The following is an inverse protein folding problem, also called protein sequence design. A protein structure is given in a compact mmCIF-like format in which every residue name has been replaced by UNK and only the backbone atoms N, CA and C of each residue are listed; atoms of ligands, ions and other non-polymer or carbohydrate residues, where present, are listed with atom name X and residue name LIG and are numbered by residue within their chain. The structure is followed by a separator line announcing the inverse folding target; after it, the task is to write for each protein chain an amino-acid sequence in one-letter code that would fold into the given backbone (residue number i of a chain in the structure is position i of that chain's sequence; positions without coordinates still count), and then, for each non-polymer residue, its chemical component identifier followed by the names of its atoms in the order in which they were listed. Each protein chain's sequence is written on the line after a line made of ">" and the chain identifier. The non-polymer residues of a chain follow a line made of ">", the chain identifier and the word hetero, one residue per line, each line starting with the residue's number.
data_IF_493846584858
#
_entry.id   IF_493846584858
#
_cell.length_a   1.000
_cell.length_b   1.000
_cell.length_c   1.000
_cell.angle_alpha   90.00
_cell.angle_beta   90.00
_cell.angle_gamma   90.00
#
_symmetry.space_group_name_H-M   'P 1'
#
loop_
_entity.id
_entity.type
_entity.pdbx_description
1 polymer ?
#
# COMPACT_ATOMS: atom_id res chain seq x y z
N UNK A 1 -6.23 9.02 -8.36
CA UNK A 1 -6.12 7.26 -7.95
C UNK A 1 -5.57 6.93 -7.05
N UNK A 2 -3.86 7.66 -7.02
CA UNK A 2 -2.97 7.40 -6.21
C UNK A 2 -3.51 7.53 -5.00
N UNK A 3 -4.14 9.10 -4.55
CA UNK A 3 -4.33 9.35 -2.86
C UNK A 3 -5.21 8.50 -2.84
N UNK A 4 -6.12 8.01 -3.46
CA UNK A 4 -7.44 6.84 -2.60
C UNK A 4 -6.65 5.42 -2.19
N UNK A 5 -5.54 4.81 -3.38
CA UNK A 5 -4.64 3.87 -2.75
C UNK A 5 -3.79 3.99 -1.51
N UNK A 6 -3.28 5.27 -1.15
CA UNK A 6 -2.32 6.02 -0.15
C UNK A 6 -3.74 6.14 1.06
N UNK A 7 -4.91 6.62 1.07
CA UNK A 7 -5.94 6.26 1.78
C UNK A 7 -6.56 4.68 2.70
N UNK A 8 -6.35 4.17 1.23
CA UNK A 8 -6.45 2.75 1.07
C UNK A 8 -5.44 1.88 2.25
N UNK A 9 -4.39 2.07 1.39
CA UNK A 9 -3.13 1.83 2.87
C UNK A 9 -3.16 2.15 4.19
N UNK A 10 -3.10 3.55 4.47
CA UNK A 10 -3.50 3.53 5.96
C UNK A 10 -4.70 3.36 6.55
N UNK A 11 -5.93 2.71 6.07
CA UNK A 11 -7.32 2.13 6.93
C UNK A 11 -6.73 0.68 6.71
N UNK A 12 -6.19 0.54 6.14
CA UNK A 12 -5.89 -1.37 6.09
C UNK A 12 -4.78 -1.55 7.06
N UNK A 13 -4.33 -0.79 7.24
CA UNK A 13 -2.72 -0.88 8.35
C UNK A 13 -1.40 -0.75 7.77
N UNK A 14 -1.23 -0.64 6.63
CA UNK A 14 0.01 -1.54 5.68
C UNK A 14 1.28 -0.69 6.71
N UNK A 15 2.30 -1.54 7.10
CA UNK A 15 3.63 -1.04 7.61
C UNK A 15 4.06 0.66 7.64
N UNK A 16 4.43 0.97 8.31
CA UNK A 16 4.55 3.14 8.70
C UNK A 16 5.26 3.50 6.75
N UNK A 17 6.30 2.53 7.21
CA UNK A 17 7.52 2.85 6.07
C UNK A 17 7.02 2.51 4.68
N UNK A 18 6.10 2.02 4.50
CA UNK A 18 5.58 1.69 2.96
C UNK A 18 4.40 2.96 2.73
N UNK A 19 3.49 3.03 3.69
CA UNK A 19 2.63 3.96 3.68
C UNK A 19 3.18 5.56 3.79
N UNK A 20 4.52 5.96 4.12
CA UNK A 20 4.98 6.80 4.47
C UNK A 20 6.00 6.99 2.75
N UNK A 21 6.65 6.54 2.38
CA UNK A 21 7.07 6.16 1.34
C UNK A 21 6.33 6.37 -0.11
N UNK A 22 5.36 5.82 0.42
CA UNK A 22 4.28 6.23 -0.76
C UNK A 22 3.56 7.34 -1.01
N UNK A 23 3.78 7.98 0.26
CA UNK A 23 2.55 9.54 0.49
C UNK A 23 4.42 10.54 -0.02
N UNK A 24 5.52 9.98 0.13
CA UNK A 24 6.50 11.06 -0.16
C UNK A 24 6.54 10.82 -1.97
N UNK A 25 5.77 9.53 -2.62
CA UNK A 25 6.26 9.37 -3.54
C UNK A 25 5.04 10.47 -4.60
N UNK A 26 3.47 10.45 -3.81
CA UNK A 26 2.55 10.83 -4.35
C UNK A 26 2.99 12.59 -4.26
N UNK A 27 3.29 13.26 -3.28
CA UNK A 27 3.78 14.13 -3.24
C UNK A 27 5.29 14.84 -4.19
N UNK A 28 5.99 14.13 -4.13
CA UNK A 28 7.26 14.29 -5.45
C UNK A 28 6.19 14.34 -6.61
N UNK A 29 5.54 13.48 -7.59
CA UNK A 29 4.52 13.60 -8.46
C UNK A 29 4.18 14.96 -8.88
N UNK A 30 3.43 15.12 -7.19
CA UNK A 30 3.01 16.99 -7.29
C UNK A 30 3.92 17.23 -7.50
N UNK A 31 4.89 18.04 -6.90
CA UNK A 31 6.15 18.97 -7.18
C UNK A 31 6.76 18.47 -8.59
N UNK A 32 6.54 17.55 -9.12
CA UNK A 32 7.18 17.63 -10.29
C UNK A 32 6.40 18.49 -10.88
N UNK A 33 5.04 18.51 -11.31
CA UNK A 33 3.93 19.18 -12.02
C UNK A 33 4.27 20.79 -11.61
N UNK A 34 4.90 20.97 -10.43
CA UNK A 34 4.83 21.87 -10.18
C UNK A 34 5.77 22.99 -10.48
N UNK A 35 7.57 22.41 -10.59
CA UNK A 35 8.35 22.22 -11.85
C UNK A 35 8.23 22.67 -12.85
N UNK A 36 7.43 21.61 -13.42
CA UNK A 36 7.15 21.79 -14.68
C UNK A 36 6.44 23.30 -15.56
N UNK A 37 4.88 23.39 -14.28
CA UNK A 37 4.97 25.09 -14.65
C UNK A 37 5.82 26.21 -14.60
N UNK A 38 6.23 26.31 -13.04
CA UNK A 38 7.26 26.94 -12.99
C UNK A 38 8.45 27.42 -14.06
N UNK A 39 8.65 26.08 -14.16
CA UNK A 39 10.19 26.63 -15.37
C UNK A 39 9.82 27.24 -16.83
N UNK A 40 8.64 26.24 -17.10
CA UNK A 40 7.79 27.19 -18.66
C UNK A 40 9.01 26.62 -19.53
N UNK A 41 10.04 25.97 -19.12
CA UNK A 41 10.98 25.18 -20.08
C UNK A 41 10.92 23.48 -20.58
N UNK A 42 9.60 23.13 -20.16
CA UNK A 42 10.01 21.34 -20.15
C UNK A 42 8.74 21.20 -21.70
N UNK A 43 10.13 20.60 -22.26
CA UNK A 43 8.85 20.05 -23.72
C UNK A 43 7.85 19.59 -23.72
N UNK A 44 6.69 19.29 -24.11
CA UNK A 44 5.64 18.42 -23.59
C UNK A 44 6.02 16.82 -23.62
N UNK A 45 6.71 16.63 -24.23
CA UNK A 45 7.16 15.41 -24.18
C UNK A 45 7.76 15.06 -22.85
N UNK A 46 8.58 15.95 -22.21
CA UNK A 46 9.55 15.84 -21.01
C UNK A 46 8.46 15.60 -19.76
N UNK A 47 7.00 16.35 -20.08
CA UNK A 47 6.43 16.55 -19.18
C UNK A 47 5.48 14.73 -19.20
N UNK A 48 4.90 14.46 -20.17
CA UNK A 48 4.03 13.48 -20.32
C UNK A 48 5.16 12.24 -20.22
N UNK A 49 6.61 11.73 -20.42
CA UNK A 49 7.43 11.15 -19.67
C UNK A 49 7.49 10.48 -18.12
N UNK A 50 7.48 12.45 -17.64
CA UNK A 50 7.94 12.11 -15.93
C UNK A 50 6.15 10.97 -15.64
N UNK A 51 5.09 12.16 -15.98
CA UNK A 51 3.81 11.68 -15.48
C UNK A 51 3.53 9.65 -15.71
N UNK A 52 4.42 9.37 -17.25
CA UNK A 52 4.31 8.15 -17.09
C UNK A 52 4.95 7.13 -16.21
N UNK A 53 6.52 7.84 -15.82
CA UNK A 53 7.36 7.37 -14.99
C UNK A 53 6.40 7.08 -13.38
N UNK A 54 6.26 7.90 -12.78
CA UNK A 54 5.42 8.20 -11.58
C UNK A 54 3.83 6.91 -11.54
N UNK A 55 3.57 6.85 -12.64
CA UNK A 55 1.88 5.89 -12.94
C UNK A 55 2.61 4.41 -12.97
N UNK A 56 3.82 4.20 -14.04
CA UNK A 56 4.68 2.97 -14.04
C UNK A 56 5.20 2.30 -12.45
N UNK A 57 5.49 3.70 -11.34
CA UNK A 57 5.58 3.72 -10.31
C UNK A 57 4.92 2.93 -9.24
N UNK A 58 3.55 3.40 -9.47
CA UNK A 58 2.78 3.74 -8.66
C UNK A 58 1.88 2.13 -9.02
N UNK A 59 2.09 1.56 -9.95
CA UNK A 59 1.65 0.41 -10.43
C UNK A 59 1.77 -0.49 -10.30
N UNK A 60 3.17 -0.56 -10.57
CA UNK A 60 4.14 -1.60 -10.56
C UNK A 60 4.81 -1.70 -9.45
N UNK A 61 6.04 -1.11 -9.54
CA UNK A 61 6.89 -0.66 -8.23
C UNK A 61 6.32 -0.82 -6.82
N UNK A 62 5.47 -0.43 -6.32
CA UNK A 62 4.47 -0.41 -5.41
C UNK A 62 4.30 -1.81 -5.26
N UNK A 63 3.68 -2.74 -5.87
CA UNK A 63 3.27 -3.90 -5.31
C UNK A 63 4.67 -4.60 -4.85
N UNK A 64 5.53 -4.75 -6.16
CA UNK A 64 6.70 -5.37 -5.59
C UNK A 64 7.66 -5.11 -4.46
N UNK A 65 7.65 -3.61 -4.47
CA UNK A 65 7.82 -3.07 -2.96
C UNK A 65 7.68 -3.57 -1.70
N UNK A 66 6.34 -3.92 -1.51
CA UNK A 66 5.00 -4.46 -0.66
C UNK A 66 5.55 -6.07 -0.59
N UNK A 67 5.77 -6.90 -1.58
CA UNK A 67 6.18 -8.30 -1.40
C UNK A 67 7.54 -8.23 -1.45
N UNK A 68 8.54 -7.70 -1.70
CA UNK A 68 9.80 -7.10 -1.25
C UNK A 68 10.15 -7.53 0.47
N UNK A 69 9.08 -5.93 0.84
CA UNK A 69 8.83 -5.85 2.11
C UNK A 69 8.60 -7.13 3.24
N UNK A 70 7.55 -7.34 2.60
CA UNK A 70 7.07 -9.20 3.51
C UNK A 70 8.20 -10.55 3.24
N UNK A 71 8.85 -10.16 1.66
CA UNK A 71 10.18 -11.08 2.38
C UNK A 71 10.96 -10.95 2.67
N UNK A 72 11.36 -9.41 3.28
CA UNK A 72 12.37 -9.58 4.36
C UNK A 72 11.68 -9.53 5.64
N UNK A 73 10.64 -9.10 5.91
CA UNK A 73 10.46 -8.86 6.87
C UNK A 73 10.06 -10.37 8.07
N UNK A 74 9.09 -11.14 7.13
CA UNK A 74 8.75 -12.52 7.52
C UNK A 74 9.99 -13.44 7.83
N UNK A 75 10.25 -13.70 8.69
CA UNK A 75 11.65 -14.39 9.11
C UNK A 75 11.09 -15.74 9.60
N UNK A 76 11.64 -16.87 9.16
CA UNK A 76 11.16 -17.69 9.18
C UNK A 76 12.80 -18.87 9.60
N UNK A 77 12.96 -19.65 10.06
CA UNK A 77 14.08 -20.14 10.74
C UNK A 77 14.06 -21.64 10.34
N UNK A 78 14.90 -21.53 9.13
CA UNK A 78 14.73 -22.60 8.15
C UNK A 78 15.47 -24.42 8.94
N UNK A 79 16.20 -24.45 9.63
CA UNK A 79 17.02 -24.85 10.54
C UNK A 79 15.97 -25.43 11.40
N UNK A 80 15.26 -24.79 12.07
CA UNK A 80 14.09 -25.16 12.90
C UNK A 80 13.15 -25.67 12.76
N UNK A 81 13.03 -25.35 11.27
CA UNK A 81 11.98 -25.87 10.24
C UNK A 81 11.81 -27.53 9.92
N UNK A 82 13.06 -27.34 9.71
CA UNK A 82 13.66 -28.76 9.01
C UNK A 82 13.39 -29.93 10.70
N UNK A 83 12.97 -29.66 12.05
CA UNK A 83 13.35 -30.08 12.73
C UNK A 83 11.83 -30.53 13.10
N UNK A 84 11.64 -29.45 12.72
CA UNK A 84 9.67 -30.05 12.76
C UNK A 84 8.84 -30.74 11.73
N UNK A 85 9.66 -31.01 10.62
CA UNK A 85 9.56 -31.47 9.20
C UNK A 85 9.85 -32.95 9.57
N UNK A 86 11.10 -33.01 10.43
CA UNK A 86 11.20 -35.02 10.68
C UNK A 86 10.58 -35.38 12.05
N UNK A 87 9.98 -34.25 13.23
CA UNK A 87 9.27 -34.93 13.71
C UNK A 87 7.88 -34.99 13.77
N UNK A 88 7.30 -34.24 12.52
CA UNK A 88 5.52 -34.09 12.70
C UNK A 88 5.73 -35.47 11.89
N UNK A 89 4.10 -35.94 11.86
CA UNK A 89 3.85 -37.46 11.06
C UNK A 89 3.08 -36.61 9.79
N UNK A 90 3.47 -37.41 8.73
CA UNK A 90 3.53 -37.03 6.98
C UNK A 90 2.04 -36.49 7.40
N UNK A 91 1.49 -35.36 6.67
CA UNK A 91 0.91 -34.41 6.46
C UNK A 91 0.27 -33.77 7.28
N UNK A 92 0.55 -33.92 8.54
CA UNK A 92 0.15 -33.06 10.15
C UNK A 92 1.33 -31.64 10.03
N UNK A 93 2.09 -31.87 8.95
CA UNK A 93 3.16 -30.51 9.05
C UNK A 93 2.41 -29.07 7.95
N UNK A 94 1.79 -29.52 7.09
CA UNK A 94 1.56 -28.54 6.30
C UNK A 94 -0.20 -27.94 7.15
N UNK A 95 -0.98 -28.70 7.64
CA UNK A 95 -1.65 -28.29 8.09
C UNK A 95 -1.52 -27.21 9.36
N UNK A 96 -0.52 -27.31 10.26
CA UNK A 96 0.23 -26.62 11.24
C UNK A 96 0.93 -25.81 11.23
N UNK A 97 1.82 -25.32 9.82
CA UNK A 97 3.29 -24.92 10.05
C UNK A 97 2.61 -23.60 10.09
N UNK A 98 1.54 -22.82 10.18
CA UNK A 98 1.20 -21.89 10.34
C UNK A 98 1.18 -21.19 11.96
N UNK A 99 1.21 -22.09 12.93
CA UNK A 99 1.22 -22.44 14.42
C UNK A 99 2.75 -22.43 15.05
N UNK A 100 3.78 -22.45 13.88
CA UNK A 100 5.20 -22.46 14.13
C UNK A 100 5.97 -21.00 14.17
N UNK A 101 5.14 -20.22 12.88
CA UNK A 101 5.43 -19.08 12.88
C UNK A 101 5.00 -18.09 13.48
N UNK A 102 5.58 -16.96 13.25
CA UNK A 102 5.21 -15.38 14.34
C UNK A 102 3.77 -15.22 14.13
N UNK A 103 2.57 -15.03 14.22
CA UNK A 103 1.25 -14.82 14.51
C UNK A 103 1.49 -12.92 13.87
N UNK A 104 2.37 -12.46 14.11
CA UNK A 104 2.16 -10.79 14.54
C UNK A 104 2.92 -10.55 13.38
N UNK A 105 3.92 -11.44 12.57
CA UNK A 105 4.11 -11.53 11.09
C UNK A 105 3.38 -11.96 10.24
N UNK A 106 2.76 -13.01 10.18
CA UNK A 106 1.89 -13.77 9.44
C UNK A 106 0.62 -12.70 9.45
N UNK A 107 -0.31 -12.34 10.34
CA UNK A 107 -0.95 -11.17 10.25
C UNK A 107 -0.55 -9.84 9.16
N UNK A 108 0.48 -9.19 9.54
CA UNK A 108 1.56 -8.18 8.94
C UNK A 108 1.05 -8.94 7.01
N UNK A 109 2.23 -9.62 6.93
CA UNK A 109 1.88 -10.30 5.59
C UNK A 109 0.72 -10.29 4.75
N UNK A 110 -0.56 -10.81 5.68
CA UNK A 110 -1.66 -11.47 5.12
C UNK A 110 -2.52 -9.94 4.96
N UNK A 111 -2.10 -8.83 5.92
CA UNK A 111 -2.68 -7.54 5.53
C UNK A 111 -1.88 -6.88 4.43
N UNK A 112 -0.78 -6.55 3.76
CA UNK A 112 0.15 -6.87 2.70
C UNK A 112 -0.50 -7.06 1.68
N UNK A 113 -0.32 -8.46 1.81
CA UNK A 113 -1.01 -9.45 0.89
C UNK A 113 -2.74 -9.17 -0.17
N UNK A 114 -3.16 -9.05 1.28
CA UNK A 114 -4.77 -9.09 1.32
C UNK A 114 -4.90 -7.17 0.33
N UNK A 115 -4.02 -6.11 0.81
CA UNK A 115 -3.85 -5.04 -0.06
C UNK A 115 -3.46 -5.36 -1.61
N UNK A 116 -2.83 -6.21 -1.89
CA UNK A 116 -2.42 -6.58 -3.47
C UNK A 116 -3.83 -7.05 -3.92
N UNK A 117 -4.71 -7.77 -2.74
CA UNK A 117 -5.95 -8.47 -4.15
C UNK A 117 -7.14 -8.18 -4.18
N UNK A 118 -7.51 -8.15 -5.22
CA UNK A 118 -8.72 -7.24 -5.69
C UNK A 118 -9.72 -8.07 -4.70
N UNK A 119 -10.12 -7.15 -3.97
CA UNK A 119 -11.38 -7.44 -2.53
C UNK A 119 -12.64 -6.99 -3.20
N UNK A 120 -12.62 -5.67 -3.21
CA UNK A 120 -13.74 -4.73 -3.42
C UNK A 120 -13.92 -3.97 -4.92
N UNK A 121 -14.97 -4.07 -5.67
CA UNK A 121 -15.25 -3.48 -6.77
C UNK A 121 -14.88 -2.15 -7.27
N UNK A 122 -14.83 -1.53 -5.87
CA UNK A 122 -13.54 -0.52 -6.15
C UNK A 122 -12.08 -0.53 -6.23
N UNK A 123 -11.24 -1.59 -5.49
CA UNK A 123 -9.99 -2.26 -5.99
C UNK A 123 -10.17 -2.46 -7.20
N UNK A 124 -11.07 -3.05 -8.08
CA UNK A 124 -10.88 -3.30 -9.25
C UNK A 124 -10.74 -2.16 -9.98
N UNK A 125 -11.65 -1.03 -10.36
CA UNK A 125 -11.60 0.02 -10.52
C UNK A 125 -10.40 0.80 -10.99
N UNK A 126 -9.89 1.09 -9.42
CA UNK A 126 -8.62 2.03 -9.44
C UNK A 126 -7.62 1.07 -9.68
N UNK A 127 -7.59 -0.40 -10.14
CA UNK A 127 -6.06 -1.17 -10.13
C UNK A 127 -6.58 -0.95 -11.98
N UNK A 128 -7.91 -1.37 -12.51
CA UNK A 128 -8.07 -0.73 -14.01
C UNK A 128 -7.93 0.33 -14.30
N UNK A 129 -8.17 1.49 -13.67
CA UNK A 129 -8.07 2.69 -13.90
C UNK A 129 -6.88 3.36 -14.23
N UNK A 130 -5.55 2.91 -13.10
CA UNK A 130 -4.50 2.88 -12.75
C UNK A 130 -3.26 2.64 -14.23
N UNK A 131 -4.04 1.15 -14.65
CA UNK A 131 -3.24 0.12 -15.47
C UNK A 131 -3.58 0.99 -17.08
N UNK A 132 -4.83 1.41 -17.54
CA UNK A 132 -5.36 2.27 -18.01
C UNK A 132 -4.93 3.83 -18.23
N UNK A 133 -4.65 4.13 -17.44
CA UNK A 133 -3.93 5.87 -17.29
C UNK A 133 -3.06 5.53 -17.12
N UNK A 134 -2.03 4.54 -17.31
CA UNK A 134 -0.70 4.01 -17.53
C UNK A 134 -0.43 3.49 -19.10
N UNK A 135 -1.29 2.89 -19.38
CA UNK A 135 -1.13 2.41 -20.60
C UNK A 135 -1.49 3.53 -21.70
N UNK A 136 -2.07 4.18 -21.57
CA UNK A 136 -2.38 5.68 -22.57
C UNK A 136 -1.38 6.58 -22.57
N UNK A 137 -1.21 6.67 -21.29
CA UNK A 137 0.49 7.48 -20.64
C UNK A 137 1.42 7.02 -21.72
N UNK A 138 1.74 5.90 -21.52
CA UNK A 138 2.73 5.41 -22.64
C UNK A 138 2.64 5.20 -23.70
N UNK A 139 1.62 5.13 -24.47
CA UNK A 139 1.01 4.96 -25.85
C UNK A 139 1.59 6.19 -26.44
N UNK A 140 1.09 7.44 -25.12
CA UNK A 140 1.64 9.14 -26.04
C UNK A 140 2.99 9.20 -26.23
N UNK A 141 3.63 8.53 -25.32
CA UNK A 141 4.80 8.38 -25.34
C UNK A 141 5.57 7.72 -26.82
N UNK A 142 5.50 6.84 -26.62
CA UNK A 142 5.62 6.35 -28.44
C UNK A 142 5.04 6.80 -29.11
N UNK A 143 3.97 7.31 -29.61
CA UNK A 143 3.28 8.13 -30.35
C UNK A 143 4.15 9.30 -30.73
N UNK A 144 4.69 10.17 -29.70
CA UNK A 144 5.01 11.45 -29.78
C UNK A 144 6.94 11.01 -30.04
N UNK A 145 7.41 9.74 -29.40
CA UNK A 145 8.80 8.93 -30.23
C UNK A 145 8.76 9.05 -31.56
N UNK A 146 7.89 8.16 -31.75
CA UNK A 146 7.58 8.32 -33.43
C UNK A 146 7.17 9.17 -34.27
N UNK A 147 6.60 10.31 -33.89
CA UNK A 147 6.78 11.43 -35.12
C UNK A 147 8.12 12.34 -34.29
N UNK A 148 8.69 12.37 -33.46
CA UNK A 148 10.52 13.17 -33.32
C UNK A 148 11.07 12.29 -34.62
N UNK A 149 11.17 10.31 -33.98
CA UNK A 149 11.97 9.99 -35.27
C UNK A 149 11.52 10.25 -36.86
N UNK A 150 10.53 10.30 -37.35
CA UNK A 150 10.06 10.19 -38.61
C UNK A 150 10.27 11.79 -38.99
N UNK A 151 10.49 12.76 -38.01
CA UNK A 151 10.55 14.25 -38.37
C UNK A 151 12.35 14.09 -39.13
N UNK A 152 13.20 13.71 -37.64
CA UNK A 152 14.74 13.38 -37.74
C UNK A 152 14.65 12.98 -39.19
N UNK A 153 14.31 12.17 -39.57
CA UNK A 153 14.40 10.95 -41.12
C UNK A 153 14.09 12.34 -42.41
N UNK A 154 12.46 12.84 -42.30
CA UNK A 154 12.73 13.74 -43.09
C UNK A 154 13.40 15.25 -43.03
N UNK A 155 14.26 15.62 -42.22
CA UNK A 155 15.18 16.17 -42.09
C UNK A 155 16.45 15.81 -42.40
N UNK A 156 16.47 14.73 -42.65
CA UNK A 156 18.06 14.01 -43.52
C UNK A 156 17.59 13.84 -44.61
N UNK A 157 16.16 13.80 -44.72
CA UNK A 157 15.94 13.22 -46.49
C UNK A 157 15.75 14.79 -46.88
N UNK A 158 15.31 16.39 -46.91
CA UNK A 158 15.44 17.32 -47.22
C UNK A 158 16.74 18.23 -47.35
N UNK A 159 17.74 17.76 -46.24
CA UNK A 159 19.04 18.20 -46.40
C UNK A 159 19.99 17.72 -46.98
N UNK A 160 19.63 16.16 -47.51
CA UNK A 160 20.12 15.92 -48.70
C UNK A 160 19.43 16.13 -50.22
N UNK A 161 18.32 16.71 -50.44
CA UNK A 161 17.89 16.84 -51.44
C UNK A 161 18.24 18.70 -51.57
N UNK A 162 18.24 18.83 -50.72
CA UNK A 162 18.62 20.66 -50.70
C UNK A 162 20.08 21.14 -50.79
N UNK A 163 20.60 20.11 -50.06
CA UNK A 163 22.49 20.44 -51.07
C UNK A 163 22.74 20.20 -51.99
N UNK A 164 21.68 19.09 -52.95
CA UNK A 164 22.05 19.67 -54.76
C UNK A 164 20.99 20.75 -55.00
N UNK A 165 20.43 21.45 -54.64
CA UNK A 165 19.63 22.81 -54.85
C UNK A 165 19.69 23.73 -54.43
N UNK A 166 20.79 23.76 -53.37
CA UNK A 166 21.66 24.88 -52.88
C UNK A 166 22.19 26.16 -53.88
N UNK A 167 22.46 25.98 -55.04
CA UNK A 167 22.50 27.03 -55.94
C UNK A 167 21.51 28.48 -56.51
N UNK A 168 20.28 27.95 -55.52
CA UNK A 168 19.33 28.85 -56.04
C UNK A 168 17.81 28.97 -55.34
N UNK A 169 17.78 30.35 -54.33
CA UNK A 169 16.95 30.44 -53.80
C UNK A 169 16.55 30.50 -52.55
N UNK A 170 16.63 31.87 -51.37
CA UNK A 170 16.66 31.90 -49.85
C UNK A 170 15.10 31.46 -49.45
N UNK A 171 14.30 30.42 -49.66
CA UNK A 171 13.03 29.74 -49.07
C UNK A 171 12.66 30.08 -47.32
N UNK A 172 12.47 31.02 -46.58
CA UNK A 172 11.88 31.20 -45.42
C UNK A 172 10.90 30.16 -44.99
N UNK A 173 11.99 29.27 -44.66
CA UNK A 173 10.73 28.16 -43.80
C UNK A 173 10.38 28.48 -42.37
N UNK A 174 9.04 29.02 -42.41
CA UNK A 174 8.24 29.37 -41.49
C UNK A 174 7.76 28.01 -40.25
N UNK A 175 8.78 27.74 -39.40
CA UNK A 175 8.76 26.79 -38.37
C UNK A 175 7.39 26.98 -37.70
N UNK A 176 6.41 25.97 -37.75
CA UNK A 176 4.98 26.42 -36.69
C UNK A 176 5.61 25.66 -35.47
N UNK A 177 6.06 26.63 -34.53
CA UNK A 177 6.60 26.84 -33.23
C UNK A 177 5.03 25.97 -33.00
N UNK A 178 4.84 24.66 -32.14
CA UNK A 178 3.96 23.87 -31.13
C UNK A 178 3.66 25.16 -30.43
N UNK A 179 2.57 26.20 -30.30
CA UNK A 179 2.07 26.91 -29.35
C UNK A 179 1.47 25.52 -27.81
N UNK A 180 2.81 25.29 -27.18
CA UNK A 180 2.31 24.91 -25.71
C UNK A 180 1.32 25.90 -25.19
N UNK A 181 0.10 25.82 -25.09
CA UNK A 181 -0.72 27.02 -24.25
C UNK A 181 0.01 26.75 -22.50
N UNK A 182 -0.07 28.29 -22.33
CA UNK A 182 1.14 28.42 -20.79
C UNK A 182 -0.37 28.53 -19.79
N UNK A 183 -0.21 27.74 -18.68
CA UNK A 183 -0.59 26.85 -17.67
C UNK A 183 -0.74 28.00 -16.80
N UNK A 184 -1.51 28.66 -16.67
CA UNK A 184 -1.67 29.84 -15.05
C UNK A 184 -0.94 29.57 -14.03
N UNK A 185 0.44 30.35 -13.82
CA UNK A 185 1.25 30.27 -12.62
C UNK A 185 0.48 30.04 -11.35
N UNK A 186 -1.23 30.18 -11.32
CA UNK A 186 -1.84 30.06 -10.15
C UNK A 186 -1.82 28.59 -9.78
N UNK A 187 -2.17 27.96 -10.56
CA UNK A 187 -2.27 26.50 -10.87
C UNK A 187 -1.16 25.76 -10.27
N UNK A 188 0.43 26.14 -10.01
CA UNK A 188 0.97 26.14 -9.26
C UNK A 188 1.28 25.68 -7.67
N UNK A 189 0.22 26.87 -7.25
CA UNK A 189 -0.20 26.82 -5.80
C UNK A 189 -1.24 25.49 -5.12
N UNK A 190 -2.16 25.20 -6.54
CA UNK A 190 -2.76 23.61 -5.99
C UNK A 190 -1.89 22.54 -5.61
N UNK A 191 -1.08 22.58 -6.88
CA UNK A 191 -0.07 21.12 -6.79
C UNK A 191 1.24 21.05 -5.57
N UNK A 192 1.51 22.39 -5.38
CA UNK A 192 2.36 22.74 -3.99
C UNK A 192 1.39 22.49 -2.62
N UNK A 193 0.47 23.03 -2.66
CA UNK A 193 -0.66 22.58 -1.18
C UNK A 193 -0.89 21.20 -1.67
N UNK A 194 -1.43 20.47 -2.24
CA UNK A 194 -1.50 19.09 -2.71
C UNK A 194 -0.15 18.24 -1.95
N UNK A 195 0.77 18.36 -2.42
CA UNK A 195 1.95 18.14 -1.98
C UNK A 195 2.28 18.03 -0.76
N UNK A 196 2.01 18.94 0.12
CA UNK A 196 2.08 19.46 1.56
C UNK A 196 1.54 18.79 2.17
N UNK A 197 -0.32 18.95 1.69
CA UNK A 197 -1.36 18.15 2.39
C UNK A 197 -1.08 17.11 2.47
N UNK A 198 -0.62 15.98 1.55
CA UNK A 198 -0.83 14.49 1.92
C UNK A 198 0.40 14.03 2.35
N UNK A 199 1.49 14.61 2.41
CA UNK A 199 2.80 14.22 3.38
C UNK A 199 1.76 14.68 5.42
N UNK A 200 1.08 15.92 4.99
CA UNK A 200 1.02 16.48 6.68
C UNK A 200 -0.83 15.26 6.74
N UNK A 201 -1.05 15.22 6.45
CA UNK A 201 -2.33 14.03 6.85
C UNK A 201 -1.68 12.46 6.97
N UNK A 202 -1.10 12.16 6.22
CA UNK A 202 -0.92 10.89 6.21
C UNK A 202 0.18 10.99 7.35
N UNK A 203 1.21 11.96 7.88
CA UNK A 203 2.23 11.92 8.87
C UNK A 203 1.40 12.33 10.64
N UNK A 204 -0.36 12.99 10.30
CA UNK A 204 -1.01 13.14 11.59
C UNK A 204 -1.97 12.21 11.81
N UNK A 205 -2.62 11.46 10.71
CA UNK A 205 -2.98 10.29 10.53
C UNK A 205 -2.50 9.02 11.76
N UNK A 206 -0.68 9.03 10.94
CA UNK A 206 -0.14 7.49 11.41
C UNK A 206 0.26 8.27 13.23
N UNK A 207 0.35 8.82 13.11
CA UNK A 207 0.76 9.86 14.41
C UNK A 207 0.21 9.94 15.69
N UNK A 208 -1.33 10.11 15.33
CA UNK A 208 -2.31 9.76 15.84
C UNK A 208 -2.60 9.13 16.58
N UNK A 209 -2.67 8.10 15.39
CA UNK A 209 -3.78 6.56 15.71
C UNK A 209 -2.38 5.63 16.45
N UNK A 210 -1.02 6.10 16.68
CA UNK A 210 -0.01 5.13 17.11
C UNK A 210 -0.06 5.45 18.55
N UNK A 211 -0.64 7.27 18.40
CA UNK A 211 -0.60 7.35 20.39
C UNK A 211 -1.89 6.84 20.65
N UNK A 212 -2.62 6.65 20.37
CA UNK A 212 -4.17 6.15 20.97
C UNK A 212 -3.66 4.48 20.90
N UNK A 213 -3.31 3.67 19.89
CA UNK A 213 -2.78 2.22 20.15
C UNK A 213 -1.63 1.86 20.67
N UNK A 214 -0.75 3.00 21.30
CA UNK A 214 0.49 2.89 22.26
C UNK A 214 0.35 1.83 23.87
N UNK A 215 -0.75 2.10 24.67
CA UNK A 215 -0.80 1.57 25.28
C UNK A 215 -1.84 -0.11 24.86
N UNK A 216 -2.19 -0.66 23.82
CA UNK A 216 -2.29 -1.67 23.34
C UNK A 216 -1.33 -2.60 22.43
N UNK A 217 0.04 -3.30 23.21
CA UNK A 217 0.53 -3.98 22.75
C UNK A 217 0.05 -4.95 21.85
N UNK A 218 -0.56 -5.91 22.35
CA UNK A 218 -1.11 -6.61 21.68
C UNK A 218 -2.21 -6.32 20.19
N UNK A 219 -2.11 -5.00 20.35
CA UNK A 219 -3.22 -4.62 18.92
C UNK A 219 -2.14 -4.50 17.86
N UNK A 220 -1.51 -5.75 16.93
CA UNK A 220 -0.42 -5.66 15.81
C UNK A 220 -0.53 -4.90 14.69
N UNK A 221 -1.78 -4.96 14.57
CA UNK A 221 -2.04 -3.93 13.03
C UNK A 221 -3.27 -3.24 13.45
N UNK A 222 -3.32 -1.99 13.08
CA UNK A 222 -4.39 -0.55 13.29
C UNK A 222 -4.65 -0.15 12.23
N UNK A 223 -5.14 0.99 11.66
CA UNK A 223 -6.04 1.44 10.53
C UNK A 223 -5.74 3.11 11.64
N UNK A 224 -4.32 3.85 10.41
CA UNK A 224 -4.09 5.41 10.63
C UNK A 224 -5.55 6.15 10.17
N UNK A 225 -5.98 7.00 11.00
CA UNK A 225 -6.59 7.77 10.97
C UNK A 225 -6.57 9.16 11.85
N UNK A 226 -7.29 10.45 11.14
CA UNK A 226 -6.76 11.65 11.18
C UNK A 226 -7.74 11.95 12.51
N UNK A 227 -9.25 11.71 12.21
CA UNK A 227 -9.92 11.41 13.63
C UNK A 227 -9.58 11.23 14.94
N UNK A 228 -9.42 11.81 15.85
CA UNK A 228 -9.52 11.51 17.10
C UNK A 228 -10.65 10.40 17.79
N UNK A 229 -10.35 9.19 18.30
CA UNK A 229 -11.04 8.44 18.67
C UNK A 229 -10.75 7.70 20.14
N UNK A 230 -11.32 7.80 20.98
CA UNK A 230 -11.19 7.67 22.38
C UNK A 230 -10.45 5.96 22.16
N UNK A 231 -11.11 5.06 21.83
CA UNK A 231 -10.45 3.71 21.15
C UNK A 231 -9.72 3.65 19.89
N UNK A 232 -8.44 2.59 20.21
CA UNK A 232 -7.59 2.60 19.12
C UNK A 232 -8.66 1.50 18.10
N UNK A 233 -8.27 1.90 16.49
CA UNK A 233 -9.01 1.22 15.65
C UNK A 233 -8.58 0.00 15.41
N UNK A 234 -8.12 -0.98 16.03
CA UNK A 234 -7.63 -2.17 16.14
C UNK A 234 -7.92 -2.92 14.86
N UNK A 235 -7.40 -3.60 14.05
CA UNK A 235 -7.37 -4.16 12.62
C UNK A 235 -7.17 -6.26 13.20
N UNK A 236 -5.74 -5.92 13.73
CA UNK A 236 -5.04 -7.74 14.03
C UNK A 236 -5.18 -7.94 15.83
N UNK A 237 -5.90 -8.47 16.33
CA UNK A 237 -5.45 -8.81 17.62
C UNK A 237 -4.70 -9.81 17.87
N UNK A 238 -3.42 -9.99 18.32
CA UNK A 238 -2.75 -10.92 18.24
C UNK A 238 -2.36 -11.13 20.45
N UNK A 239 -2.95 -11.65 20.85
CA UNK A 239 -2.50 -12.23 22.46
C UNK A 239 -1.92 -13.49 22.93
N UNK A 240 -1.43 -14.08 23.19
CA UNK A 240 -1.01 -14.90 23.80
C UNK A 240 0.63 -15.51 23.89
N UNK A 241 0.68 -16.43 24.94
CA UNK A 241 2.08 -17.25 25.38
C UNK A 241 2.13 -18.77 23.99
N UNK A 242 3.29 -18.85 23.38
CA UNK A 242 3.27 -19.87 22.73
C UNK A 242 4.30 -21.01 23.03
N UNK A 243 4.95 -21.05 24.64
CA UNK A 243 5.33 -21.38 24.87
C UNK A 243 5.18 -21.44 26.62
N UNK A 244 3.91 -21.55 27.19
CA UNK A 244 3.68 -22.25 28.55
C UNK A 244 4.68 -22.89 28.95
N UNK A 245 6.07 -22.74 30.23
CA UNK A 245 6.74 -22.79 30.96
C UNK A 245 6.02 -24.21 31.34
N UNK A 246 4.93 -24.21 32.02
CA UNK A 246 4.44 -25.10 32.90
C UNK A 246 2.87 -25.41 32.60
N UNK A 247 2.72 -27.02 33.36
CA UNK A 247 1.44 -27.64 33.15
C UNK A 247 0.15 -26.46 33.71
N UNK A 248 0.37 -26.24 34.48
CA UNK A 248 -0.29 -24.79 35.11
C UNK A 248 -0.82 -24.22 34.36
N UNK A 249 0.35 -22.73 33.90
CA UNK A 249 0.29 -21.72 33.01
C UNK A 249 -0.60 -22.46 31.50
N UNK A 250 -0.42 -23.86 31.37
CA UNK A 250 -1.32 -24.16 30.17
C UNK A 250 -2.62 -24.88 30.50
N UNK A 251 -3.05 -25.00 31.60
CA UNK A 251 -4.24 -25.70 31.89
C UNK A 251 -5.47 -24.47 32.82
N UNK A 252 -4.82 -23.34 32.65
CA UNK A 252 -5.30 -22.50 33.53
C UNK A 252 -4.72 -20.94 32.62
N UNK A 253 -5.02 -21.14 31.52
CA UNK A 253 -4.97 -20.07 30.68
C UNK A 253 -5.62 -18.71 31.38
N UNK A 254 -4.53 -16.79 31.03
CA UNK A 254 -5.05 -16.18 31.25
C UNK A 254 -6.35 -16.00 30.80
N UNK A 255 -7.36 -15.20 31.24
CA UNK A 255 -8.71 -14.43 30.86
C UNK A 255 -8.38 -12.91 30.05
N UNK A 256 -8.83 -13.32 28.73
CA UNK A 256 -8.77 -12.32 27.52
C UNK A 256 -9.61 -11.58 27.52
N UNK A 257 -10.69 -12.02 28.22
CA UNK A 257 -12.20 -11.05 27.56
C UNK A 257 -11.99 -9.62 27.89
N UNK A 258 -11.90 -9.01 28.99
CA UNK A 258 -11.48 -7.24 29.23
C UNK A 258 -11.15 -6.44 28.01
N UNK A 259 -9.69 -7.28 27.85
CA UNK A 259 -8.63 -6.70 26.82
C UNK A 259 -9.10 -6.90 25.54
N UNK A 260 -9.77 -7.92 24.99
CA UNK A 260 -10.91 -7.98 23.75
C UNK A 260 -11.50 -7.30 23.57
N UNK A 261 -12.23 -6.59 25.03
CA UNK A 261 -13.57 -5.91 24.70
C UNK A 261 -13.12 -4.55 24.61
N UNK A 262 -11.98 -4.17 25.11
CA UNK A 262 -11.30 -2.55 25.03
C UNK A 262 -11.05 -2.53 23.66
N UNK A 263 -10.76 -3.07 22.89
CA UNK A 263 -10.00 -3.56 21.47
C UNK A 263 -10.53 -3.80 20.36
N UNK A 264 -12.33 -4.66 20.58
CA UNK A 264 -13.22 -4.39 19.74
C UNK A 264 -14.48 -3.65 19.95
N UNK A 265 -14.14 -2.42 21.26
CA UNK A 265 -15.13 -1.67 21.09
C UNK A 265 -14.99 -0.25 19.65
N UNK A 266 -14.29 -0.59 19.31
CA UNK A 266 -13.92 0.73 17.87
C UNK A 266 -14.70 -0.21 16.67
N UNK A 267 -15.22 -1.28 17.03
CA UNK A 267 -15.80 -2.29 15.55
C UNK A 267 -15.07 -2.21 14.28
N UNK A 268 -13.56 -2.60 14.33
CA UNK A 268 -12.82 -2.27 13.43
C UNK A 268 -11.94 -3.75 13.02
N UNK A 269 -12.20 -4.67 14.25
CA UNK A 269 -11.11 -5.76 14.33
C UNK A 269 -11.69 -6.84 13.49
N UNK A 270 -10.71 -7.53 12.28
CA UNK A 270 -11.08 -8.03 11.40
C UNK A 270 -10.51 -9.92 11.85
N UNK A 271 -8.83 -9.70 12.40
CA UNK A 271 -8.79 -10.91 13.44
C UNK A 271 -8.35 -10.83 14.63
N UNK A 272 -8.89 -11.77 15.06
CA UNK A 272 -8.52 -12.12 16.91
C UNK A 272 -7.62 -13.31 16.46
N UNK A 273 -6.62 -13.44 17.33
CA UNK A 273 -5.99 -14.86 17.68
C UNK A 273 -5.65 -14.63 18.89
N UNK A 274 -6.37 -15.51 19.83
CA UNK A 274 -5.83 -15.83 21.04
C UNK A 274 -4.93 -17.33 21.46
N UNK A 275 -3.86 -16.92 21.90
CA UNK A 275 -2.87 -17.92 22.22
C UNK A 275 -2.52 -18.50 23.64
N UNK A 276 -3.36 -19.78 23.96
CA UNK A 276 -3.25 -20.16 25.59
C UNK A 276 -3.79 -18.95 26.40
N UNK A 277 -4.88 -18.56 25.86
CA UNK A 277 -5.77 -17.49 26.43
C UNK A 277 -7.31 -18.26 26.95
N UNK A 278 -7.96 -17.93 27.27
CA UNK A 278 -9.44 -17.98 27.08
C UNK A 278 -10.54 -16.75 27.19
N UNK A 279 -11.50 -16.60 26.71
CA UNK A 279 -12.70 -16.18 26.57
C UNK A 279 -13.74 -16.47 27.92
N UNK A 280 -13.87 -15.95 28.92
CA UNK A 280 -15.17 -16.58 29.91
C UNK A 280 -16.38 -16.07 29.60
N UNK A 281 -16.30 -15.00 28.90
CA UNK A 281 -17.57 -14.36 28.19
C UNK A 281 -17.35 -14.04 26.99
N UNK A 282 -18.08 -14.23 25.95
CA UNK A 282 -18.19 -13.47 24.39
C UNK A 282 -18.66 -12.19 24.23
N UNK A 283 -17.55 -11.01 24.72
CA UNK A 283 -18.04 -9.66 24.72
C UNK A 283 -19.10 -9.41 23.39
N UNK A 284 -20.01 -8.62 24.09
CA UNK A 284 -20.79 -8.09 22.82
C UNK A 284 -20.51 -7.01 21.87
N UNK A 285 -19.40 -6.17 22.19
CA UNK A 285 -18.43 -5.62 21.04
C UNK A 285 -17.52 -6.15 19.44
N UNK A 286 -17.67 -7.59 20.24
CA UNK A 286 -17.19 -8.44 18.99
C UNK A 286 -18.44 -8.17 18.25
N UNK A 287 -19.18 -8.81 18.46
CA UNK A 287 -20.38 -8.58 17.64
C UNK A 287 -20.67 -7.43 16.69
N UNK A 288 -20.12 -6.34 17.32
CA UNK A 288 -20.08 -4.76 16.35
C UNK A 288 -19.12 -5.20 15.14
N UNK A 289 -18.14 -5.62 15.36
CA UNK A 289 -17.15 -6.14 14.46
C UNK A 289 -17.53 -6.98 13.31
N UNK A 290 -18.29 -6.07 12.18
CA UNK A 290 -18.78 -6.52 11.31
C UNK A 290 -18.25 -7.06 10.27
N UNK A 291 -16.13 -7.27 10.06
CA UNK A 291 -16.05 -7.49 9.50
C UNK A 291 -14.72 -8.48 9.91
N UNK A 292 -14.78 -9.04 10.85
CA UNK A 292 -14.44 -9.80 11.22
C UNK A 292 -14.12 -11.42 10.89
N UNK A 293 -13.01 -12.01 10.06
CA UNK A 293 -13.20 -12.95 9.14
C UNK A 293 -12.48 -14.21 9.75
N UNK A 294 -11.20 -13.60 10.69
CA UNK A 294 -10.49 -14.79 11.61
C UNK A 294 -10.79 -14.65 13.21
N UNK A 295 -11.03 -15.88 13.61
CA UNK A 295 -10.92 -15.74 15.23
C UNK A 295 -10.67 -17.54 15.46
N UNK A 296 -9.33 -17.01 16.35
CA UNK A 296 -8.72 -18.45 16.20
C UNK A 296 -8.66 -18.29 17.95
N UNK A 297 -9.16 -19.56 18.60
CA UNK A 297 -8.88 -19.53 20.11
C UNK A 297 -8.07 -20.81 20.24
N UNK A 298 -6.98 -20.90 20.40
CA UNK A 298 -6.02 -22.22 20.85
C UNK A 298 -6.77 -23.06 22.05
N UNK A 299 -7.05 -22.33 23.04
CA UNK A 299 -7.76 -22.78 24.27
C UNK A 299 -9.33 -23.29 24.37
N UNK A 300 -9.81 -22.78 23.22
CA UNK A 300 -11.10 -23.48 22.94
C UNK A 300 -11.65 -24.75 23.57
N UNK A 301 -11.76 -24.41 24.99
CA UNK A 301 -12.26 -26.12 25.62
C UNK A 301 -13.35 -25.48 25.94
N UNK A 302 -14.75 -25.85 24.50
CA UNK A 302 -15.79 -25.94 24.70
C UNK A 302 -16.77 -24.92 25.44
N UNK A 303 -16.55 -23.66 24.79
CA UNK A 303 -17.60 -22.58 24.87
C UNK A 303 -18.85 -23.19 23.87
N UNK A 304 -19.62 -23.93 24.82
CA UNK A 304 -21.07 -24.82 24.10
C UNK A 304 -21.59 -22.87 23.40
N UNK A 305 -21.01 -22.95 22.33
CA UNK A 305 -21.95 -22.27 21.52
C UNK A 305 -23.08 -22.49 20.89
N UNK A 306 -23.89 -22.54 21.24
CA UNK A 306 -25.80 -23.25 21.61
C UNK A 306 -26.03 -21.57 21.07
N UNK A 307 -25.97 -21.74 19.76
CA UNK A 307 -27.06 -21.17 19.17
C UNK A 307 -27.65 -21.36 18.04
#
# INVERSE_FOLDING_TARGET
>A
MQAFVLGKMLEEGIPVQLSVGFAGFIAVNSASCVVAILSGKHSAFSEILVDSLFDLGATVLLPILLLAYCSHTFYYDHDVFLIYMELMPIGSFERRARMFANPTEIELFRVCFDSLRIRSVLDLFLRIGMNLGFSYRFKRVVEVLIQIQMQRLRDQQNTRVNKQTALTIPRAVNSSKSCQISVPRSLALLFAGFSIGVITVTHKSITTSQRICKPHPECVVYAYRLKHSEFCPCKALVNGNRAPKTYYEWTHPVDATDMVKALAAAGTLETLQLINRQLTVFPDELRGCHNLKYLYDSAMRLINLYY
#
